data_IF_404661904537
#
_entry.id   IF_404661904537
#
_cell.length_a   1.000
_cell.length_b   1.000
_cell.length_c   1.000
_cell.angle_alpha   90.00
_cell.angle_beta   90.00
_cell.angle_gamma   90.00
#
_symmetry.space_group_name_H-M   'P 1'
#
loop_
_entity.id
_entity.type
_entity.pdbx_description
1 polymer ?
#
# COMPACT_ATOMS: atom_id res chain seq x y z
N UNK A 1 -9.14 -43.92 52.50
CA UNK A 1 -7.75 -42.34 51.91
C UNK A 1 -8.38 -42.44 50.27
N UNK A 2 -9.12 -41.60 49.92
CA UNK A 2 -9.23 -41.83 48.58
C UNK A 2 -8.70 -40.50 48.10
N UNK A 3 -7.35 -40.44 47.16
CA UNK A 3 -7.20 -38.56 46.90
C UNK A 3 -7.54 -38.65 45.73
N UNK A 4 -9.11 -37.77 45.43
CA UNK A 4 -9.14 -37.15 44.01
C UNK A 4 -7.99 -36.22 43.43
N UNK A 5 -7.22 -36.45 42.52
CA UNK A 5 -6.21 -35.44 41.60
C UNK A 5 -7.38 -34.93 40.36
N UNK A 6 -7.77 -33.32 40.80
CA UNK A 6 -8.09 -32.71 39.75
C UNK A 6 -7.56 -32.48 38.84
N UNK A 7 -7.56 -32.80 37.56
CA UNK A 7 -6.45 -32.49 36.18
C UNK A 7 -7.25 -31.08 35.50
N UNK A 8 -6.48 -29.86 36.01
CA UNK A 8 -7.12 -28.58 35.15
C UNK A 8 -6.81 -28.73 33.73
N UNK A 9 -7.61 -28.57 33.07
CA UNK A 9 -7.97 -28.74 31.38
C UNK A 9 -7.23 -27.21 30.94
N UNK A 10 -6.61 -26.88 30.73
CA UNK A 10 -5.70 -25.27 30.40
C UNK A 10 -6.47 -24.86 28.80
N UNK A 11 -7.22 -24.47 28.51
CA UNK A 11 -7.90 -24.08 27.14
C UNK A 11 -7.22 -23.05 26.33
N UNK A 12 -6.62 -23.33 25.67
CA UNK A 12 -5.79 -22.45 24.96
C UNK A 12 -6.98 -21.69 24.03
N UNK A 13 -7.38 -20.69 24.52
CA UNK A 13 -7.78 -19.96 23.03
C UNK A 13 -6.79 -19.30 22.11
N UNK A 14 -6.76 -19.58 20.78
CA UNK A 14 -6.36 -19.42 19.90
C UNK A 14 -7.14 -17.63 19.57
N UNK A 15 -6.51 -16.37 19.82
CA UNK A 15 -6.44 -15.19 19.33
C UNK A 15 -6.71 -15.26 17.76
N UNK A 16 -8.03 -14.56 17.14
CA UNK A 16 -7.70 -14.68 15.77
C UNK A 16 -6.11 -14.18 15.35
N UNK A 17 -5.94 -13.91 14.64
CA UNK A 17 -4.80 -13.19 14.00
C UNK A 17 -5.48 -12.30 13.05
N UNK A 18 -5.67 -10.93 13.35
CA UNK A 18 -6.08 -9.83 12.16
C UNK A 18 -4.96 -9.85 11.11
N UNK A 19 -5.32 -10.46 10.15
CA UNK A 19 -4.24 -10.16 8.82
C UNK A 19 -4.54 -8.60 8.93
N UNK A 20 -3.40 -7.93 8.99
CA UNK A 20 -2.82 -6.48 8.43
C UNK A 20 -3.21 -6.55 7.29
N UNK A 21 -4.57 -5.01 6.75
CA UNK A 21 -5.08 -5.33 5.86
C UNK A 21 -4.23 -4.28 4.36
N UNK A 22 -2.94 -4.89 4.99
CA UNK A 22 -1.94 -4.38 3.93
C UNK A 22 -1.16 -5.83 3.16
N UNK A 23 -1.83 -7.15 2.97
CA UNK A 23 -1.22 -7.91 2.44
C UNK A 23 -2.04 -7.62 1.22
N UNK A 24 -0.65 -7.94 0.31
CA UNK A 24 -0.87 -7.51 -1.32
C UNK A 24 -1.85 -9.14 -1.69
N UNK A 25 -2.26 -9.48 -2.87
CA UNK A 25 -3.20 -10.19 -3.39
C UNK A 25 -2.89 -10.92 -4.59
N UNK A 26 -1.96 -9.49 -5.12
CA UNK A 26 -2.03 -9.88 -6.79
C UNK A 26 -0.42 -10.40 -7.20
N UNK A 27 -0.47 -10.28 -8.18
CA UNK A 27 0.85 -11.11 -9.01
C UNK A 27 1.77 -9.95 -9.05
N UNK A 28 2.97 -10.10 -8.46
CA UNK A 28 4.32 -8.53 -8.47
C UNK A 28 5.07 -8.49 -9.51
N UNK A 29 5.03 -10.33 -10.45
CA UNK A 29 5.60 -10.13 -12.04
C UNK A 29 5.05 -9.54 -12.68
N UNK A 30 3.54 -9.73 -12.74
CA UNK A 30 2.70 -8.96 -13.71
C UNK A 30 2.53 -7.46 -12.96
N UNK A 31 2.52 -6.98 -12.29
CA UNK A 31 2.76 -5.73 -11.91
C UNK A 31 3.87 -5.20 -11.91
N UNK A 32 4.80 -5.70 -12.16
CA UNK A 32 6.21 -4.98 -12.24
C UNK A 32 5.93 -4.66 -13.94
N UNK A 33 5.67 -5.83 -14.43
CA UNK A 33 5.17 -5.28 -16.19
C UNK A 33 4.13 -4.20 -16.89
N UNK A 34 2.74 -4.06 -15.89
CA UNK A 34 2.19 -3.08 -15.82
C UNK A 34 2.99 -1.36 -15.15
N UNK A 35 3.50 -1.75 -14.32
CA UNK A 35 4.16 -0.23 -13.52
C UNK A 35 4.80 0.08 -14.65
N UNK A 36 5.44 -0.26 -15.39
CA UNK A 36 6.89 -0.07 -16.49
C UNK A 36 5.64 0.28 -17.72
N UNK A 37 4.67 0.36 -18.01
CA UNK A 37 4.04 0.49 -19.06
C UNK A 37 3.20 1.66 -18.40
N UNK A 38 2.34 1.60 -17.28
CA UNK A 38 1.86 2.51 -16.38
C UNK A 38 2.09 3.53 -15.78
N UNK A 39 3.25 3.66 -15.15
CA UNK A 39 3.63 4.56 -13.84
C UNK A 39 4.67 5.11 -13.87
N UNK A 40 5.88 4.92 -14.77
CA UNK A 40 7.13 4.88 -15.13
C UNK A 40 7.33 6.36 -15.82
N UNK A 41 6.16 6.63 -16.27
CA UNK A 41 6.08 8.39 -16.97
C UNK A 41 6.29 9.07 -15.76
N UNK A 42 6.13 8.85 -14.57
CA UNK A 42 5.43 9.73 -13.95
C UNK A 42 6.08 9.28 -12.48
N UNK A 43 6.07 8.31 -12.21
CA UNK A 43 6.95 7.68 -10.86
C UNK A 43 7.67 7.21 -10.82
N UNK A 44 9.03 7.18 -9.79
CA UNK A 44 9.95 6.30 -9.41
C UNK A 44 9.86 5.84 -8.10
N UNK A 45 10.15 4.36 -8.29
CA UNK A 45 10.80 3.77 -6.59
C UNK A 45 12.08 3.97 -7.03
N UNK A 46 12.42 4.60 -4.98
CA UNK A 46 13.75 4.91 -4.90
C UNK A 46 13.87 4.90 -3.53
N UNK A 47 15.08 3.94 -3.20
CA UNK A 47 14.84 3.91 -1.91
C UNK A 47 15.31 5.16 -1.16
N UNK A 48 15.95 4.71 0.25
CA UNK A 48 16.23 5.63 1.45
C UNK A 48 17.60 6.58 1.15
N UNK A 49 18.80 5.83 0.34
CA UNK A 49 19.80 6.14 -0.43
C UNK A 49 20.04 6.92 -1.60
N UNK A 50 18.74 7.05 -2.50
CA UNK A 50 18.28 7.40 -3.65
C UNK A 50 18.74 6.50 -4.49
N UNK A 51 18.57 5.23 -4.50
CA UNK A 51 18.82 4.54 -5.65
C UNK A 51 17.57 4.11 -5.94
N UNK A 52 17.47 4.11 -8.03
CA UNK A 52 16.49 3.81 -8.41
C UNK A 52 16.27 2.39 -8.71
N UNK A 53 15.41 2.12 -7.71
CA UNK A 53 15.09 0.43 -7.69
C UNK A 53 13.75 0.37 -9.26
N UNK A 54 13.06 1.14 -9.67
CA UNK A 54 12.15 1.03 -10.48
C UNK A 54 11.41 2.15 -10.98
N UNK A 55 11.92 2.31 -12.60
CA UNK A 55 11.46 3.19 -13.05
C UNK A 55 12.51 4.28 -13.72
N UNK A 56 12.46 5.25 -13.83
CA UNK A 56 13.94 6.22 -14.51
C UNK A 56 13.84 7.89 -13.80
N UNK A 57 14.13 8.85 -14.23
CA UNK A 57 14.14 10.28 -13.41
C UNK A 57 12.92 11.01 -13.63
N UNK A 58 11.85 10.25 -13.86
CA UNK A 58 10.51 10.90 -13.42
C UNK A 58 9.96 11.61 -11.95
N UNK A 59 9.89 12.61 -12.38
CA UNK A 59 9.49 13.55 -10.95
C UNK A 59 8.17 14.31 -10.70
N UNK A 60 7.28 13.89 -12.05
CA UNK A 60 5.70 14.29 -11.87
C UNK A 60 4.42 14.01 -11.20
N UNK A 61 4.83 12.61 -10.51
CA UNK A 61 4.37 11.89 -9.31
C UNK A 61 5.50 11.59 -8.29
N UNK A 62 4.89 11.21 -7.11
CA UNK A 62 6.17 10.51 -6.15
C UNK A 62 6.95 9.98 -5.71
N UNK A 63 7.71 9.71 -5.24
CA UNK A 63 8.45 8.13 -5.28
C UNK A 63 7.33 7.48 -4.71
N UNK A 64 7.37 6.61 -5.20
CA UNK A 64 6.41 5.07 -4.49
C UNK A 64 7.20 3.80 -3.80
N UNK A 65 8.70 4.40 -3.17
CA UNK A 65 8.48 3.35 -2.37
C UNK A 65 8.05 3.24 -0.95
N UNK A 66 8.01 1.97 -0.31
CA UNK A 66 7.05 2.08 1.19
C UNK A 66 5.65 2.58 0.77
N UNK A 67 5.37 2.52 -0.39
CA UNK A 67 3.59 2.65 -0.32
C UNK A 67 2.91 2.07 0.17
N UNK A 68 3.14 0.71 -0.07
CA UNK A 68 2.26 -0.33 0.62
C UNK A 68 1.97 0.13 2.06
N UNK A 69 0.89 0.38 2.52
CA UNK A 69 0.44 0.12 3.80
C UNK A 69 1.11 1.77 4.91
N UNK A 70 1.77 2.80 3.90
CA UNK A 70 1.90 4.14 4.51
C UNK A 70 0.88 4.73 4.23
N UNK A 71 0.91 5.71 5.36
CA UNK A 71 -0.61 6.97 5.27
C UNK A 71 -0.46 7.40 4.17
N UNK A 72 -1.39 8.19 3.66
CA UNK A 72 -1.59 9.08 2.46
C UNK A 72 -0.96 10.42 2.38
N UNK A 73 -0.16 11.18 1.13
CA UNK A 73 0.34 11.76 1.40
C UNK A 73 1.46 12.69 2.15
N UNK A 74 2.70 11.67 2.99
CA UNK A 74 3.41 12.09 3.41
C UNK A 74 5.09 11.98 3.09
N UNK A 75 5.08 11.69 1.65
CA UNK A 75 6.03 11.96 1.21
C UNK A 75 6.31 13.33 0.88
N UNK A 76 7.83 13.91 1.83
CA UNK A 76 8.03 15.41 2.51
C UNK A 76 8.63 16.17 1.29
N UNK A 77 9.34 15.54 0.08
CA UNK A 77 9.91 16.24 -1.45
C UNK A 77 8.42 16.49 -2.06
N UNK A 78 7.54 15.83 -1.91
CA UNK A 78 6.40 15.34 -2.81
C UNK A 78 5.35 16.51 -2.71
N UNK A 79 4.89 17.79 -3.47
CA UNK A 79 3.92 18.70 -2.96
C UNK A 79 2.56 18.32 -3.97
N UNK A 80 1.90 17.61 -2.77
CA UNK A 80 0.28 16.71 -2.73
C UNK A 80 -0.85 17.44 -3.25
N UNK A 81 -1.86 17.08 -3.36
CA UNK A 81 -3.38 18.17 -3.47
C UNK A 81 -3.67 17.86 -1.75
N UNK A 82 -4.60 19.01 -1.34
CA UNK A 82 -5.42 19.23 -0.33
C UNK A 82 -5.95 17.84 0.09
N UNK A 83 -6.96 17.74 -0.68
CA UNK A 83 -7.53 16.48 -0.66
C UNK A 83 -6.64 14.96 -0.06
N UNK A 84 -5.68 14.66 -0.84
CA UNK A 84 -5.19 13.43 -0.41
C UNK A 84 -4.22 13.77 0.98
N UNK A 85 -3.80 15.19 1.40
CA UNK A 85 -3.00 15.57 2.65
C UNK A 85 -4.38 15.05 3.84
N UNK A 86 -5.59 15.52 3.45
CA UNK A 86 -6.46 15.72 4.03
C UNK A 86 -6.78 14.11 4.94
N UNK A 87 -6.92 12.87 3.79
CA UNK A 87 -7.30 11.59 4.03
C UNK A 87 -5.80 11.29 5.07
N UNK A 88 -5.10 11.64 4.20
CA UNK A 88 -3.70 11.28 5.32
C UNK A 88 -3.41 11.40 6.86
N UNK A 89 -3.86 12.97 7.23
CA UNK A 89 -4.04 13.90 8.71
C UNK A 89 -5.21 12.98 9.26
N UNK A 90 -6.11 12.20 8.51
CA UNK A 90 -7.28 11.52 9.20
C UNK A 90 -7.40 9.88 9.24
N UNK A 91 -5.69 9.54 9.17
CA UNK A 91 -5.00 8.38 9.45
C UNK A 91 -5.51 7.34 8.21
N UNK A 92 -6.12 7.72 7.19
CA UNK A 92 -5.89 6.77 5.88
C UNK A 92 -4.48 6.40 5.59
N UNK A 93 -4.27 5.00 5.50
CA UNK A 93 -2.95 4.50 4.61
C UNK A 93 -3.38 3.89 3.19
N UNK A 94 -1.73 3.70 2.70
CA UNK A 94 -2.23 2.35 1.19
C UNK A 94 -2.76 1.37 1.63
N UNK A 95 -3.38 0.99 1.67
CA UNK A 95 -4.58 -0.30 1.62
C UNK A 95 -4.13 -0.76 0.13
N UNK A 96 -4.54 -2.52 -0.26
CA UNK A 96 -4.80 -2.52 -1.65
C UNK A 96 -5.85 -1.94 -2.05
N UNK A 97 -6.95 -2.49 -1.28
CA UNK A 97 -8.21 -1.65 -1.92
C UNK A 97 -8.72 -0.12 -1.92
N UNK A 98 -7.66 1.15 -1.15
CA UNK A 98 -7.44 1.97 -1.24
C UNK A 98 -7.09 2.59 -2.32
N UNK A 99 -5.40 1.71 -2.84
CA UNK A 99 -5.05 2.02 -3.85
C UNK A 99 -5.66 1.83 -5.34
N UNK A 100 -6.32 0.06 -5.70
CA UNK A 100 -6.96 -0.17 -6.53
C UNK A 100 -7.78 1.04 -6.83
N UNK A 101 -9.11 1.58 -6.03
CA UNK A 101 -10.10 2.09 -5.88
C UNK A 101 -8.93 4.17 -6.41
N UNK A 102 -8.29 4.05 -5.94
CA UNK A 102 -7.53 5.69 -6.31
C UNK A 102 -7.09 5.80 -7.50
N UNK A 103 -6.32 4.40 -8.06
CA UNK A 103 -5.76 4.30 -9.21
C UNK A 103 -6.52 4.44 -10.42
N UNK A 104 -7.92 3.56 -10.05
CA UNK A 104 -9.04 3.90 -11.50
C UNK A 104 -9.61 5.00 -11.45
N UNK A 105 -9.88 5.71 -10.57
CA UNK A 105 -10.44 6.99 -10.64
C UNK A 105 -9.80 7.89 -9.38
N UNK A 106 -8.59 8.57 -9.90
CA UNK A 106 -8.47 9.44 -8.18
C UNK A 106 -9.14 10.71 -7.43
N UNK A 107 -9.64 11.27 -8.89
CA UNK A 107 -10.51 12.23 -8.40
C UNK A 107 -12.21 11.90 -7.64
N UNK A 108 -12.55 10.64 -8.11
CA UNK A 108 -13.72 9.91 -7.96
C UNK A 108 -13.76 9.41 -6.36
N UNK A 109 -12.79 8.39 -6.02
CA UNK A 109 -12.18 8.24 -5.13
C UNK A 109 -12.03 9.31 -4.14
N UNK A 110 -11.53 9.97 -4.12
CA UNK A 110 -10.89 11.49 -3.07
C UNK A 110 -12.23 11.99 -2.79
N UNK A 111 -13.18 12.44 -3.79
CA UNK A 111 -14.42 12.60 -3.61
C UNK A 111 -15.58 11.90 -2.69
N UNK A 112 -15.26 10.79 -2.97
CA UNK A 112 -16.17 9.60 -2.14
C UNK A 112 -15.83 9.77 -0.62
N UNK A 113 -14.42 9.89 -0.22
CA UNK A 113 -13.42 9.60 0.72
C UNK A 113 -13.79 11.00 1.91
N UNK A 114 -14.10 12.00 0.69
CA UNK A 114 -14.01 13.15 1.91
C UNK A 114 -15.59 13.46 1.66
N UNK A 115 -16.57 13.12 0.98
CA UNK A 115 -17.93 13.26 0.89
C UNK A 115 -18.07 15.12 0.18
N UNK A 116 -16.49 15.33 -0.54
CA UNK A 116 -16.82 16.59 -0.81
C UNK A 116 -16.94 16.77 -2.50
N UNK A 117 -17.82 17.01 -3.57
CA UNK A 117 -17.79 16.90 -4.71
C UNK A 117 -16.36 17.95 -5.45
N UNK A 118 -16.20 18.70 -4.41
CA UNK A 118 -15.13 19.75 -5.30
C UNK A 118 -13.85 19.23 -5.13
N UNK A 119 -13.48 17.97 -4.02
CA UNK A 119 -12.09 17.50 -4.13
C UNK A 119 -11.88 17.06 -5.47
N UNK A 120 -9.91 16.86 -5.51
CA UNK A 120 -9.50 17.23 -6.66
C UNK A 120 -8.69 16.23 -6.39
N UNK A 121 -8.29 15.55 -7.56
CA UNK A 121 -6.66 14.84 -7.71
C UNK A 121 -5.83 15.15 -8.85
N UNK A 122 -4.09 15.37 -8.03
CA UNK A 122 -3.34 15.77 -9.17
C UNK A 122 -3.02 14.78 -10.00
N UNK A 123 -3.46 13.44 -9.74
CA UNK A 123 -2.84 11.84 -10.69
C UNK A 123 -3.93 12.25 -11.67
N UNK A 124 -3.51 12.23 -13.27
CA UNK A 124 -4.76 12.79 -13.76
C UNK A 124 -4.91 10.84 -14.90
N UNK A 125 -3.66 10.16 -14.66
CA UNK A 125 -3.49 8.83 -14.98
C UNK A 125 -4.56 7.87 -14.45
N UNK A 126 -5.02 6.95 -15.18
CA UNK A 126 -5.95 6.16 -14.61
C UNK A 126 -5.99 4.70 -15.10
N UNK A 127 -5.54 3.74 -14.24
CA UNK A 127 -5.69 2.38 -14.56
C UNK A 127 -6.88 1.68 -14.65
N UNK A 128 -7.26 0.90 -16.24
CA UNK A 128 -8.23 1.11 -16.60
C UNK A 128 -8.73 0.05 -15.77
N UNK A 129 -7.86 -1.15 -15.98
CA UNK A 129 -7.87 -2.79 -15.58
C UNK A 129 -8.05 -2.97 -14.19
N UNK A 130 -8.80 -3.25 -13.31
CA UNK A 130 -8.49 -3.52 -11.92
C UNK A 130 -7.62 -4.62 -11.44
N UNK A 131 -7.47 -5.79 -11.94
CA UNK A 131 -6.61 -6.55 -12.17
C UNK A 131 -5.34 -5.65 -12.30
N UNK A 132 -4.92 -5.37 -13.18
CA UNK A 132 -3.42 -4.51 -13.11
C UNK A 132 -3.47 -3.75 -11.84
N UNK A 133 -4.14 -3.32 -11.39
CA UNK A 133 -3.94 -2.01 -10.35
C UNK A 133 -3.87 -3.24 -8.94
N UNK A 134 -4.34 -4.11 -9.37
CA UNK A 134 -4.00 -5.06 -8.38
C UNK A 134 -2.79 -5.77 -7.89
N UNK A 135 -2.52 -6.51 -8.98
CA UNK A 135 -0.70 -6.84 -9.77
C UNK A 135 0.11 -5.24 -9.01
N UNK A 136 -0.22 -4.53 -9.86
CA UNK A 136 0.74 -3.15 -9.47
C UNK A 136 0.75 -2.79 -8.17
N UNK A 137 0.01 -3.08 -6.91
CA UNK A 137 0.07 -3.22 -5.53
C UNK A 137 0.79 -3.86 -4.96
N UNK A 138 0.67 -5.05 -5.44
CA UNK A 138 1.55 -5.95 -5.25
C UNK A 138 3.05 -6.08 -5.64
N UNK A 139 3.38 -5.57 -6.91
CA UNK A 139 4.61 -5.16 -7.28
C UNK A 139 4.96 -4.02 -6.27
N UNK A 140 4.60 -2.77 -6.22
CA UNK A 140 5.23 -1.95 -5.00
C UNK A 140 5.40 -2.40 -3.21
N UNK A 141 4.17 -3.59 -2.94
CA UNK A 141 4.43 -3.82 -1.82
C UNK A 141 5.65 -4.75 -1.91
N UNK A 142 6.26 -5.15 -2.25
CA UNK A 142 7.94 -5.95 -2.86
C UNK A 142 8.55 -4.61 -2.23
N UNK A 143 8.91 -3.32 -2.26
CA UNK A 143 9.90 -2.56 -1.70
C UNK A 143 9.30 -1.57 -0.30
N UNK A 144 10.07 -1.53 0.55
CA UNK A 144 9.54 -0.87 1.71
C UNK A 144 9.86 -2.22 2.76
N UNK A 145 8.89 -1.39 4.16
CA UNK A 145 8.66 -2.39 5.26
C UNK A 145 8.19 -3.20 4.95
N UNK A 146 6.77 -3.69 4.20
CA UNK A 146 6.03 -4.52 3.61
C UNK A 146 6.61 -5.54 3.34
N UNK A 147 7.72 -5.60 2.11
CA UNK A 147 8.40 -6.44 1.55
C UNK A 147 9.59 -7.26 2.13
N UNK A 148 10.08 -6.39 3.60
CA UNK A 148 11.32 -6.89 3.90
C UNK A 148 10.84 -8.36 5.00
N UNK A 149 10.18 -9.26 4.77
CA UNK A 149 10.18 -10.44 5.60
C UNK A 149 11.58 -10.70 6.75
N UNK A 150 11.40 -10.53 7.63
CA UNK A 150 12.39 -10.36 8.86
C UNK A 150 13.42 -11.89 8.45
N UNK A 151 14.33 -11.56 6.97
CA UNK A 151 15.21 -13.19 7.50
C UNK A 151 15.51 -13.80 8.79
N UNK A 152 14.90 -14.89 8.70
CA UNK A 152 14.93 -15.95 10.13
C UNK A 152 16.08 -16.47 10.01
N UNK A 153 17.20 -15.25 11.05
CA UNK A 153 18.44 -15.91 11.58
C UNK A 153 17.82 -17.54 12.25
N UNK A 154 19.00 -18.05 11.21
CA UNK A 154 19.05 -19.46 11.16
C UNK A 154 20.01 -19.88 12.11
N UNK A 155 20.25 -20.06 13.32
CA UNK A 155 21.08 -20.44 14.48
C UNK A 155 21.22 -21.63 14.25
#
# INVERSE_FOLDING_TARGET
>A
MSKFIYAAAITLLAAPAFADGHSATGDAAAGEQQFDRQCVACHIVADADGEVLAGRNASTGPNLYDLAGSQLGVIEDFRYGDAIVELGEAGQAWTEAAFVAYVQDPTGWLRAELDDNRARGKMAYRVRDAQDAVDIYAYLATFGAIGEEPEAESN
#
